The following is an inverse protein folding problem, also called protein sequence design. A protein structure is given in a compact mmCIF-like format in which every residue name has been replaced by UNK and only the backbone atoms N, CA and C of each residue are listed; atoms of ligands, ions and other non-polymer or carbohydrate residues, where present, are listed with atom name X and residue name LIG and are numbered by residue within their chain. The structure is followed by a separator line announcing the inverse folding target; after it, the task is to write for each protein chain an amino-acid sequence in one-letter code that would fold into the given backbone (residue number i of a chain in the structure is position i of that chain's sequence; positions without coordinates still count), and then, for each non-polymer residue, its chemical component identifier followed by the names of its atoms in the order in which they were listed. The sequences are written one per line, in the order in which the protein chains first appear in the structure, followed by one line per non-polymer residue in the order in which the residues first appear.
data_IF_571958382606
#
_entry.id   IF_571958382606
#
_cell.length_a   1.000
_cell.length_b   1.000
_cell.length_c   1.000
_cell.angle_alpha   90.00
_cell.angle_beta   90.00
_cell.angle_gamma   90.00
#
_symmetry.space_group_name_H-M   'P 1'
#
loop_
_entity.id
_entity.type
_entity.pdbx_description
1 polymer ?
#
# COMPACT_ATOMS: atom_id res chain seq x y z
N UNK A 1 26.88 -5.03 -8.57
CA UNK A 1 27.04 -4.02 -9.80
C UNK A 1 25.36 -2.82 -9.22
N UNK A 2 26.04 -1.52 -8.85
CA UNK A 2 24.94 -0.17 -8.65
C UNK A 2 24.93 0.44 -9.66
N UNK A 3 23.81 0.38 -10.24
CA UNK A 3 23.56 1.30 -11.49
C UNK A 3 22.91 2.72 -10.73
N UNK A 4 23.99 3.66 -10.88
CA UNK A 4 23.38 4.94 -10.21
C UNK A 4 22.86 6.01 -11.83
N UNK A 5 21.57 6.36 -11.85
CA UNK A 5 20.89 7.19 -13.22
C UNK A 5 21.72 8.87 -12.26
N UNK A 6 22.70 9.35 -12.56
CA UNK A 6 22.78 10.86 -12.59
C UNK A 6 21.82 11.74 -13.81
N UNK A 7 20.74 11.94 -13.08
CA UNK A 7 19.98 13.21 -14.11
C UNK A 7 19.25 14.07 -12.80
N UNK A 8 19.86 15.76 -12.96
CA UNK A 8 19.45 16.29 -12.08
C UNK A 8 17.60 16.38 -12.44
N UNK A 9 16.68 16.29 -12.07
CA UNK A 9 15.33 15.99 -12.43
C UNK A 9 14.72 17.40 -12.05
N UNK A 10 14.78 18.83 -12.97
CA UNK A 10 13.99 19.68 -12.63
C UNK A 10 12.68 18.98 -13.15
N UNK A 11 11.44 19.34 -11.93
CA UNK A 11 9.66 18.76 -12.31
C UNK A 11 9.44 19.40 -13.51
N UNK A 12 9.68 18.76 -14.61
CA UNK A 12 9.63 18.95 -15.91
C UNK A 12 9.11 17.42 -16.56
N UNK A 13 7.87 17.56 -17.04
CA UNK A 13 7.25 16.35 -17.62
C UNK A 13 8.10 15.57 -18.86
N UNK A 14 9.29 15.91 -18.97
CA UNK A 14 9.46 15.32 -20.15
C UNK A 14 11.20 14.19 -19.40
N UNK A 15 11.15 13.04 -19.81
CA UNK A 15 12.55 12.31 -20.07
C UNK A 15 12.66 11.03 -18.32
N UNK A 16 11.56 10.41 -18.36
CA UNK A 16 11.38 9.33 -17.35
C UNK A 16 12.79 8.88 -17.39
N UNK A 17 13.91 8.41 -16.88
CA UNK A 17 14.61 7.08 -17.17
C UNK A 17 14.31 5.90 -17.34
N UNK A 18 14.77 5.52 -18.96
CA UNK A 18 14.49 4.11 -18.92
C UNK A 18 15.81 3.64 -19.09
N UNK A 19 15.12 2.32 -18.43
CA UNK A 19 16.08 0.76 -18.29
C UNK A 19 15.43 0.05 -19.09
N UNK A 20 16.07 -0.55 -20.25
CA UNK A 20 15.32 -1.66 -20.82
C UNK A 20 13.78 -1.65 -21.50
N UNK A 21 13.24 -2.54 -21.89
CA UNK A 21 12.38 -2.55 -22.29
C UNK A 21 11.33 -2.91 -20.94
N UNK A 22 10.27 -1.82 -21.04
CA UNK A 22 9.01 -1.96 -20.23
C UNK A 22 8.71 -3.54 -19.63
N UNK A 23 8.68 -4.15 -18.70
CA UNK A 23 8.38 -5.30 -17.92
C UNK A 23 9.64 -6.64 -18.17
N UNK A 24 10.88 -5.83 -18.33
CA UNK A 24 11.36 -6.52 -18.90
C UNK A 24 11.71 -7.30 -16.86
N UNK A 25 11.97 -8.54 -16.90
CA UNK A 25 12.76 -9.57 -15.49
C UNK A 25 14.22 -9.14 -15.52
N UNK A 26 14.47 -8.68 -14.43
CA UNK A 26 15.95 -8.77 -14.36
C UNK A 26 16.64 -9.65 -13.31
N UNK A 27 17.53 -9.96 -13.55
CA UNK A 27 17.98 -11.45 -12.81
C UNK A 27 18.88 -10.94 -11.65
N UNK A 28 18.93 -9.52 -11.38
CA UNK A 28 19.30 -9.50 -10.02
C UNK A 28 18.73 -7.75 -10.04
N UNK A 29 18.07 -7.45 -8.52
CA UNK A 29 17.75 -6.65 -7.95
C UNK A 29 18.60 -5.13 -8.16
N UNK A 30 18.04 -3.94 -8.93
CA UNK A 30 19.00 -2.79 -9.22
C UNK A 30 18.46 -1.77 -8.38
N UNK A 31 19.14 -1.01 -7.98
CA UNK A 31 18.66 0.26 -6.85
C UNK A 31 18.19 1.24 -8.32
N UNK A 32 17.39 1.78 -8.03
CA UNK A 32 16.96 3.14 -8.79
C UNK A 32 17.07 4.08 -8.09
N UNK A 33 17.77 5.25 -8.22
CA UNK A 33 17.81 6.38 -7.08
C UNK A 33 17.63 7.76 -8.23
N UNK A 34 16.51 8.48 -7.37
CA UNK A 34 16.50 9.43 -8.23
C UNK A 34 15.95 10.87 -7.47
N UNK A 35 16.79 11.92 -7.67
CA UNK A 35 16.93 12.97 -6.86
C UNK A 35 15.32 13.69 -7.19
N UNK A 36 15.79 14.07 -5.33
CA UNK A 36 14.32 14.99 -5.29
C UNK A 36 14.87 16.49 -4.97
N UNK A 37 14.44 17.70 -6.02
CA UNK A 37 14.50 18.64 -5.89
C UNK A 37 13.32 19.57 -5.66
N UNK A 38 13.43 20.25 -4.62
CA UNK A 38 12.28 21.37 -3.99
C UNK A 38 11.08 20.82 -3.92
N UNK A 39 11.28 19.93 -3.01
CA UNK A 39 9.72 19.36 -2.86
C UNK A 39 8.35 20.10 -2.48
N UNK A 40 7.38 19.89 -2.64
CA UNK A 40 6.37 20.81 -2.94
C UNK A 40 5.91 20.53 -1.64
N UNK A 41 6.15 19.21 -1.30
CA UNK A 41 5.14 18.27 0.08
C UNK A 41 5.80 17.37 0.62
N UNK A 42 5.51 17.30 1.84
CA UNK A 42 6.53 15.60 3.01
C UNK A 42 7.30 15.38 1.85
N UNK A 43 8.45 14.81 2.24
CA UNK A 43 9.12 13.79 1.62
C UNK A 43 9.05 12.49 1.54
N UNK A 44 8.30 12.05 2.65
CA UNK A 44 7.48 11.14 3.02
C UNK A 44 6.45 10.63 2.11
N UNK A 45 5.79 11.65 1.42
CA UNK A 45 4.86 11.56 0.03
C UNK A 45 5.00 10.91 -0.93
N UNK A 46 6.52 11.05 -1.62
CA UNK A 46 7.03 10.77 -2.84
C UNK A 46 7.43 9.43 -2.76
N UNK A 47 7.54 8.80 -3.99
CA UNK A 47 7.76 7.38 -3.88
C UNK A 47 8.38 7.12 -5.70
N UNK A 48 9.14 6.07 -5.72
CA UNK A 48 9.41 5.88 -7.57
C UNK A 48 8.67 4.90 -7.56
N UNK A 49 7.63 5.43 -9.18
CA UNK A 49 6.81 4.32 -9.52
C UNK A 49 7.59 3.55 -10.83
N UNK A 50 7.37 3.05 -11.10
CA UNK A 50 7.75 1.67 -12.38
C UNK A 50 6.26 1.71 -13.58
N UNK A 51 6.47 2.30 -15.02
CA UNK A 51 5.64 1.65 -15.76
C UNK A 51 5.39 0.09 -16.16
N UNK A 52 4.45 -0.05 -16.47
CA UNK A 52 3.83 -1.29 -16.93
C UNK A 52 4.00 -1.98 -18.39
N UNK A 53 4.00 -2.95 -18.70
CA UNK A 53 3.26 -3.06 -20.25
C UNK A 53 2.21 -3.16 -20.51
N UNK A 54 1.11 -2.95 -19.11
CA UNK A 54 -0.53 -2.36 -19.85
C UNK A 54 -0.56 -1.18 -19.85
N UNK A 55 0.23 -0.03 -19.41
CA UNK A 55 0.42 1.48 -19.73
C UNK A 55 -0.21 2.01 -18.00
N UNK A 56 -0.25 0.65 -17.15
CA UNK A 56 -0.04 1.50 -15.97
C UNK A 56 0.88 1.82 -15.18
N UNK A 57 1.15 2.19 -13.72
CA UNK A 57 1.95 2.49 -12.97
C UNK A 57 2.34 1.43 -11.74
N UNK A 58 3.59 1.16 -11.24
CA UNK A 58 3.78 0.25 -10.26
C UNK A 58 4.40 0.79 -9.04
N UNK A 59 3.87 0.99 -8.12
CA UNK A 59 4.68 1.58 -6.96
C UNK A 59 5.91 0.86 -6.42
N UNK A 60 7.11 1.21 -6.07
CA UNK A 60 8.05 0.55 -5.36
C UNK A 60 8.26 0.96 -4.09
N UNK A 61 8.52 0.39 -3.46
CA UNK A 61 9.22 0.61 -1.53
C UNK A 61 10.60 1.41 -1.84
N UNK A 62 10.32 3.16 -1.34
CA UNK A 62 10.75 3.82 -1.81
C UNK A 62 11.46 4.28 -0.45
N UNK A 63 12.54 5.14 -0.22
CA UNK A 63 13.14 5.20 1.10
C UNK A 63 13.90 6.70 0.47
N UNK A 64 13.39 7.68 0.95
CA UNK A 64 14.29 9.12 0.50
C UNK A 64 15.40 9.29 1.75
N UNK A 65 16.39 9.55 1.32
CA UNK A 65 17.72 9.81 2.14
C UNK A 65 18.78 10.53 1.56
N UNK A 66 19.29 11.62 1.63
CA UNK A 66 20.50 12.38 1.75
C UNK A 66 19.66 13.09 0.09
N UNK A 67 18.67 13.83 0.04
CA UNK A 67 18.34 14.58 -1.06
C UNK A 67 17.54 13.57 -1.95
N UNK A 68 17.94 11.95 -2.38
CA UNK A 68 17.45 11.50 -2.90
C UNK A 68 16.08 10.21 -2.95
N UNK A 69 15.11 9.93 -3.39
CA UNK A 69 14.42 8.44 -3.42
C UNK A 69 15.26 7.22 -4.01
N UNK A 70 15.30 6.48 -3.46
CA UNK A 70 16.06 5.32 -3.36
C UNK A 70 14.90 3.89 -3.37
N UNK A 71 14.34 3.01 -4.85
CA UNK A 71 14.04 2.16 -4.46
C UNK A 71 14.74 1.04 -5.07
N UNK A 72 14.80 -0.63 -4.75
CA UNK A 72 15.17 -1.75 -4.84
C UNK A 72 14.31 -2.83 -5.94
N UNK A 73 14.41 -2.81 -7.37
CA UNK A 73 13.35 -3.61 -8.30
C UNK A 73 14.33 -4.19 -9.05
N UNK A 74 13.45 -5.16 -9.51
CA UNK A 74 13.85 -6.48 -10.37
C UNK A 74 13.43 -6.21 -11.50
N UNK A 75 12.45 -5.25 -11.81
CA UNK A 75 11.42 -5.22 -12.83
C UNK A 75 12.18 -3.72 -14.01
N UNK A 76 12.86 -4.27 -14.86
CA UNK A 76 12.94 -2.85 -15.85
C UNK A 76 11.92 -1.78 -16.48
N UNK A 77 12.10 -0.97 -16.77
CA UNK A 77 10.82 0.60 -17.00
C UNK A 77 11.57 1.41 -17.26
N UNK A 78 10.28 2.32 -17.57
CA UNK A 78 10.17 3.90 -17.31
C UNK A 78 10.15 4.04 -15.69
N UNK A 79 10.96 4.58 -14.95
CA UNK A 79 10.86 4.57 -13.84
C UNK A 79 10.20 7.04 -13.84
N UNK A 80 9.47 6.81 -12.69
CA UNK A 80 9.36 8.62 -12.51
C UNK A 80 8.83 9.08 -10.92
N UNK A 81 9.17 10.32 -10.35
CA UNK A 81 8.83 10.20 -8.93
C UNK A 81 7.49 10.16 -9.34
N UNK A 82 6.51 9.95 -8.35
CA UNK A 82 5.45 10.48 -7.71
C UNK A 82 5.21 10.85 -6.38
N UNK A 83 3.63 11.34 -6.58
CA UNK A 83 3.20 11.81 -4.89
C UNK A 83 1.88 10.99 -4.33
N UNK A 84 2.14 10.52 -3.11
CA UNK A 84 0.66 10.27 -2.69
C UNK A 84 0.22 11.04 -1.08
N UNK A 85 -1.02 11.40 -1.26
CA UNK A 85 -1.33 12.30 -0.42
C UNK A 85 -2.83 11.63 0.18
N UNK A 86 -3.36 10.66 -0.72
CA UNK A 86 -4.82 9.92 -0.31
C UNK A 86 -4.96 8.88 0.38
N UNK A 87 -5.09 8.92 1.28
CA UNK A 87 -5.52 7.77 2.29
C UNK A 87 -5.81 6.49 1.66
N UNK A 88 -5.64 5.25 2.12
CA UNK A 88 -6.02 4.03 1.87
C UNK A 88 -7.35 4.09 2.04
N UNK A 89 -8.53 3.16 1.06
CA UNK A 89 -9.99 2.80 0.83
C UNK A 89 -10.30 1.52 2.17
N UNK A 90 -10.89 1.92 2.70
CA UNK A 90 -11.33 0.89 3.89
C UNK A 90 -12.85 0.19 3.65
N UNK A 91 -13.08 -0.98 2.64
CA UNK A 91 -14.96 -1.25 2.50
C UNK A 91 -14.82 -2.62 3.03
N UNK A 92 -15.76 -2.23 4.23
CA UNK A 92 -16.57 -3.96 5.11
C UNK A 92 -17.44 -4.51 3.71
N UNK A 93 -16.53 -5.66 3.64
CA UNK A 93 -17.50 -6.78 2.93
C UNK A 93 -18.94 -6.79 2.51
N UNK A 94 -19.52 -6.60 4.32
CA UNK A 94 -21.36 -6.92 4.33
C UNK A 94 -20.98 -5.17 5.46
N UNK A 95 -22.06 -5.00 4.81
CA UNK A 95 -22.96 -3.61 5.72
C UNK A 95 -23.46 -3.87 7.06
N UNK A 96 -23.96 -5.02 7.04
CA UNK A 96 -24.68 -5.61 8.37
C UNK A 96 -23.48 -5.21 9.68
N UNK A 97 -24.40 -4.95 10.90
CA UNK A 97 -23.52 -4.80 12.26
C UNK A 97 -23.44 -6.47 12.98
N UNK A 98 -24.85 -7.18 12.69
CA UNK A 98 -24.94 -8.13 12.87
C UNK A 98 -23.61 -8.89 12.14
N UNK A 99 -23.14 -9.89 12.89
CA UNK A 99 -22.16 -11.03 12.60
C UNK A 99 -22.40 -12.44 12.83
N UNK A 100 -22.93 -13.10 11.79
CA UNK A 100 -23.39 -14.54 12.12
C UNK A 100 -22.37 -15.14 11.45
N UNK A 101 -21.87 -15.35 10.83
CA UNK A 101 -20.43 -15.86 10.25
C UNK A 101 -19.29 -16.24 11.00
N UNK A 102 -18.39 -17.18 10.72
CA UNK A 102 -17.39 -17.06 10.95
C UNK A 102 -15.95 -16.29 10.60
N UNK A 103 -15.73 -15.32 9.72
CA UNK A 103 -15.43 -14.12 9.63
C UNK A 103 -15.48 -12.95 9.34
N UNK A 104 -15.06 -11.92 9.34
CA UNK A 104 -15.42 -10.50 9.11
C UNK A 104 -14.28 -10.26 8.07
N UNK A 105 -14.80 -9.64 6.93
CA UNK A 105 -14.19 -9.21 5.85
C UNK A 105 -13.82 -7.73 5.44
N UNK A 106 -12.95 -7.54 4.67
CA UNK A 106 -12.33 -5.90 4.17
C UNK A 106 -11.58 -5.73 3.29
N UNK A 107 -12.51 -5.14 2.30
CA UNK A 107 -11.52 -4.70 0.69
C UNK A 107 -11.13 -3.89 1.21
N UNK A 108 -9.82 -3.62 0.82
CA UNK A 108 -8.85 -2.67 1.05
C UNK A 108 -7.69 -2.04 -0.24
N UNK A 109 -7.96 -1.22 -0.46
CA UNK A 109 -7.47 -0.53 -2.00
C UNK A 109 -6.69 0.28 -1.46
N UNK A 110 -5.70 0.71 -2.27
CA UNK A 110 -4.76 2.12 -2.64
C UNK A 110 -4.38 1.92 -4.04
N UNK A 111 -4.65 3.26 -4.79
CA UNK A 111 -4.65 3.84 -6.55
C UNK A 111 -3.48 4.21 -6.46
N UNK A 112 -2.26 4.41 -5.38
CA UNK A 112 -1.09 5.09 -5.83
C UNK A 112 0.33 3.92 -5.45
N UNK A 113 0.37 4.51 -3.46
CA UNK A 113 1.65 4.36 -3.00
C UNK A 113 1.62 2.47 -2.99
N UNK A 114 0.04 2.08 -2.98
CA UNK A 114 -0.05 0.63 -1.95
C UNK A 114 0.17 0.65 -0.37
N UNK A 115 -0.56 -0.67 -0.13
CA UNK A 115 -0.67 -0.64 1.26
C UNK A 115 0.54 -1.27 1.48
N UNK A 116 0.84 -0.85 2.86
CA UNK A 116 2.19 -0.95 3.57
C UNK A 116 1.64 -1.37 4.93
N UNK A 117 0.91 -1.22 5.94
CA UNK A 117 0.22 -1.52 7.01
C UNK A 117 -1.13 -1.75 7.25
N UNK A 118 -1.34 -3.02 7.68
CA UNK A 118 -2.83 -3.05 8.32
C UNK A 118 -2.76 -3.80 9.71
N UNK A 119 -3.54 -3.05 10.35
CA UNK A 119 -4.12 -3.79 11.88
C UNK A 119 -5.52 -3.57 12.58
N UNK A 120 -5.66 -4.64 13.10
CA UNK A 120 -7.06 -4.75 13.47
C UNK A 120 -7.19 -4.77 15.19
N UNK A 121 -8.05 -4.05 15.52
CA UNK A 121 -8.04 -4.17 17.22
C UNK A 121 -9.91 -4.73 17.06
N UNK A 122 -9.97 -5.23 18.26
CA UNK A 122 -11.52 -5.63 19.04
C UNK A 122 -11.36 -5.21 20.16
N UNK A 123 -11.96 -3.99 21.10
CA UNK A 123 -11.71 -3.29 22.29
C UNK A 123 -10.50 -2.83 22.80
N UNK A 124 -10.24 -2.26 21.79
CA UNK A 124 -8.67 -1.69 22.18
C UNK A 124 -7.53 -2.82 21.87
N UNK A 125 -7.71 -4.25 21.88
CA UNK A 125 -6.71 -5.43 21.53
C UNK A 125 -6.66 -5.90 20.38
N UNK A 126 -5.29 -6.00 19.80
CA UNK A 126 -4.42 -6.09 18.65
C UNK A 126 -5.13 -8.15 18.23
N UNK A 127 -5.55 -7.42 16.92
CA UNK A 127 -5.81 -9.46 16.19
C UNK A 127 -5.09 -9.43 14.99
N UNK A 128 -4.82 -10.44 14.90
CA UNK A 128 -4.21 -11.13 13.44
C UNK A 128 -5.55 -10.86 12.31
N UNK A 129 -5.09 -10.19 11.73
CA UNK A 129 -6.04 -9.52 10.40
C UNK A 129 -5.07 -10.45 8.97
N UNK A 130 -5.69 -11.76 8.40
CA UNK A 130 -5.37 -12.18 7.14
C UNK A 130 -5.55 -11.36 5.77
N UNK A 131 -4.68 -11.84 4.84
CA UNK A 131 -4.74 -11.26 3.81
C UNK A 131 -5.23 -12.62 2.85
N UNK A 132 -6.57 -12.60 1.97
CA UNK A 132 -6.95 -13.45 1.20
C UNK A 132 -6.39 -13.05 -0.47
N UNK A 133 -4.79 -13.83 -0.71
CA UNK A 133 -4.53 -12.94 -2.23
C UNK A 133 -5.74 -13.27 -3.14
N UNK A 134 -6.01 -14.25 -3.44
CA UNK A 134 -6.81 -14.35 -4.74
C UNK A 134 -8.52 -14.38 -4.33
N UNK A 135 -8.74 -13.97 -3.30
CA UNK A 135 -9.96 -13.28 -3.52
C UNK A 135 -10.17 -11.54 -3.20
N UNK A 136 -8.71 -10.89 -3.21
CA UNK A 136 -8.27 -9.74 -3.18
C UNK A 136 -8.91 -9.19 -1.28
N UNK A 137 -9.19 -10.13 -0.45
CA UNK A 137 -9.73 -9.18 0.86
C UNK A 137 -8.89 -9.43 1.81
N UNK A 138 -9.08 -8.70 3.12
CA UNK A 138 -8.34 -8.95 4.48
C UNK A 138 -9.23 -9.37 5.28
N UNK A 139 -9.11 -10.76 6.20
CA UNK A 139 -10.04 -11.16 7.14
C UNK A 139 -9.51 -11.38 8.56
N UNK A 140 -10.74 -11.35 9.55
CA UNK A 140 -10.30 -11.75 10.95
C UNK A 140 -11.38 -12.92 11.20
N UNK A 141 -11.01 -13.86 11.43
CA UNK A 141 -11.43 -15.20 12.04
C UNK A 141 -12.02 -15.41 13.32
N UNK A 142 -13.52 -15.40 13.65
CA UNK A 142 -13.81 -14.87 14.95
C UNK A 142 -13.81 -16.13 15.41
N UNK A 143 -13.16 -15.98 16.72
CA UNK A 143 -12.92 -17.27 17.45
C UNK A 143 -14.43 -17.67 18.25
N UNK A 144 -13.95 -18.51 19.11
CA UNK A 144 -15.27 -19.16 19.38
C UNK A 144 -15.49 -18.67 20.81
N UNK A 145 -16.58 -18.38 21.02
CA UNK A 145 -16.80 -17.54 22.06
C UNK A 145 -16.79 -15.84 22.00
N UNK A 146 -16.09 -15.27 21.13
CA UNK A 146 -16.46 -14.03 20.58
C UNK A 146 -17.97 -13.57 20.62
N UNK A 147 -18.85 -13.03 21.61
CA UNK A 147 -20.24 -12.92 21.53
C UNK A 147 -20.52 -11.57 21.73
N UNK A 148 -21.89 -11.09 21.26
CA UNK A 148 -22.18 -9.51 21.80
C UNK A 148 -21.63 -8.49 20.97
N UNK A 149 -21.58 -7.21 21.22
CA UNK A 149 -20.89 -6.29 21.12
C UNK A 149 -19.73 -5.70 21.70
N UNK A 150 -18.77 -6.03 20.27
CA UNK A 150 -17.63 -5.38 20.35
C UNK A 150 -17.16 -4.02 19.25
N UNK A 151 -16.09 -3.30 20.09
CA UNK A 151 -16.10 -1.87 19.04
C UNK A 151 -14.57 -2.83 18.05
N UNK A 152 -15.09 -2.39 16.79
CA UNK A 152 -13.79 -3.24 16.16
C UNK A 152 -12.92 -2.17 15.31
N UNK A 153 -11.73 -2.30 15.46
CA UNK A 153 -11.41 -1.08 14.80
C UNK A 153 -10.34 -1.70 13.86
N UNK A 154 -10.50 -1.23 12.08
CA UNK A 154 -8.75 -1.50 11.60
C UNK A 154 -8.36 -0.19 10.92
N UNK A 155 -7.39 -0.04 11.44
CA UNK A 155 -6.32 0.62 10.49
C UNK A 155 -5.23 1.01 9.44
N UNK A 156 -5.18 1.28 8.51
CA UNK A 156 -4.86 0.77 7.23
C UNK A 156 -3.77 2.00 6.92
N UNK A 157 -2.11 1.65 6.60
CA UNK A 157 -1.68 2.60 6.12
C UNK A 157 -0.80 2.35 4.80
N UNK A 158 -0.75 3.47 3.63
CA UNK A 158 -0.32 3.09 3.06
C UNK A 158 1.59 3.36 2.90
N UNK A 159 2.09 3.39 1.87
CA UNK A 159 3.61 3.49 2.07
C UNK A 159 4.11 4.55 2.09
N UNK A 160 3.41 6.07 1.52
CA UNK A 160 3.66 7.56 2.53
C UNK A 160 3.09 7.50 3.19
N UNK A 161 2.45 6.95 4.25
CA UNK A 161 2.58 7.22 5.65
C UNK A 161 0.84 7.77 5.51
N UNK A 162 0.02 7.75 4.32
CA UNK A 162 -1.30 7.91 5.05
C UNK A 162 -1.69 6.77 5.63
N UNK A 163 -2.98 7.06 6.61
CA UNK A 163 -3.82 6.79 6.88
C UNK A 163 -4.84 6.51 7.26
N UNK A 164 -5.99 5.20 6.85
CA UNK A 164 -7.20 5.56 6.65
C UNK A 164 -7.82 4.51 8.18
N UNK A 165 -8.53 5.19 8.82
CA UNK A 165 -9.39 4.29 9.93
C UNK A 165 -10.82 4.05 9.41
N UNK A 166 -11.33 2.29 9.79
CA UNK A 166 -12.73 2.41 9.80
C UNK A 166 -13.07 1.74 11.82
N UNK A 167 -13.73 2.07 11.92
CA UNK A 167 -14.55 2.01 12.92
C UNK A 167 -16.17 2.00 13.17
N UNK A 168 -16.18 0.81 13.91
CA UNK A 168 -17.63 0.50 13.94
C UNK A 168 -18.39 -1.04 15.41
N UNK A 169 -18.84 -0.57 15.86
CA UNK A 169 -19.65 -1.46 17.14
C UNK A 169 -20.27 -2.55 15.92
N UNK A 170 -19.73 -4.19 16.26
CA UNK A 170 -20.25 -5.32 15.72
C UNK A 170 -20.19 -6.02 17.01
N UNK A 171 -21.76 -6.62 16.59
CA UNK A 171 -22.65 -7.77 17.12
C UNK A 171 -22.37 -8.83 17.02
N UNK A 172 -21.13 -9.45 17.28
CA UNK A 172 -21.29 -11.16 17.47
C UNK A 172 -22.37 -11.95 17.35
N UNK A 173 -22.90 -12.96 16.98
CA UNK A 173 -23.93 -14.08 16.82
C UNK A 173 -23.56 -15.12 17.01
N UNK A 174 -23.80 -15.83 17.56
CA UNK A 174 -23.45 -17.55 16.91
C UNK A 174 -23.85 -18.36 15.84
N UNK A 175 -23.28 -18.93 14.74
CA UNK A 175 -23.69 -18.96 13.98
C UNK A 175 -24.68 -20.69 14.29
N UNK A 176 -26.18 -20.41 13.71
CA UNK A 176 -26.72 -21.62 14.04
C UNK A 176 -26.73 -23.06 13.56
#
# INVERSE_FOLDING_TARGET
DSFSIYEPFAIAESAAPHICNVGTPLQKRVTVRMRLDHPKTEVSKYYIAVGTSKGGKKALSTQYKDGWLEAKTNTAGNFSVQTDEIPPVIKPVSSSVNVTGRQVRFVVTDAHSGIETYNLYINGEWKLLEYEYKGNYMFFDVPDGLMGEHEVKLVVGDACGNVAEWLKKLNFILPK
#
